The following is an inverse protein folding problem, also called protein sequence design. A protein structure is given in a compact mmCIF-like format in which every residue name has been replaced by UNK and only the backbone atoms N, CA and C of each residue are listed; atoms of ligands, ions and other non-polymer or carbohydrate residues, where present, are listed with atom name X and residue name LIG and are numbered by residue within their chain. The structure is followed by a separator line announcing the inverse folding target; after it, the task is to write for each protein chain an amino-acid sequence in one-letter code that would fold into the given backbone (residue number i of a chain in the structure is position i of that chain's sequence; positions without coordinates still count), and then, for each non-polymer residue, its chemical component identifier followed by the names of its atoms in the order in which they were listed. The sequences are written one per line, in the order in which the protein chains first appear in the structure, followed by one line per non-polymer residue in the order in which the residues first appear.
data_IF_177895718901
#
_entry.id   IF_177895718901
#
_cell.length_a   1.000
_cell.length_b   1.000
_cell.length_c   1.000
_cell.angle_alpha   90.00
_cell.angle_beta   90.00
_cell.angle_gamma   90.00
#
_symmetry.space_group_name_H-M   'P 1'
#
loop_
_entity.id
_entity.type
_entity.pdbx_description
1 polymer ?
#
# COMPACT_ATOMS: atom_id res chain seq x y z
N UNK A 1 10.06 -2.19 -14.78
CA UNK A 1 11.06 -2.92 -14.38
C UNK A 1 11.09 -2.72 -12.65
N UNK A 2 11.61 -3.26 -12.05
CA UNK A 2 11.93 -2.92 -10.47
C UNK A 2 12.97 -1.80 -10.57
N UNK A 3 12.86 -1.16 -9.25
CA UNK A 3 13.53 -0.22 -8.70
C UNK A 3 15.14 -0.96 -8.33
N UNK A 4 16.03 -0.04 -9.14
CA UNK A 4 17.72 -0.08 -8.59
C UNK A 4 17.74 -0.51 -7.05
N UNK A 5 18.63 -1.17 -6.35
CA UNK A 5 18.81 -1.33 -4.85
C UNK A 5 19.56 0.10 -5.10
N UNK A 6 19.89 0.61 -3.82
CA UNK A 6 20.79 1.38 -3.28
C UNK A 6 22.84 1.01 -3.03
N UNK A 7 23.28 1.31 -3.35
CA UNK A 7 24.53 0.78 -2.61
C UNK A 7 24.92 0.84 -1.52
N UNK A 8 25.98 0.09 -0.57
CA UNK A 8 26.36 -0.02 0.60
C UNK A 8 27.21 1.17 1.13
N UNK A 9 27.24 1.74 2.09
CA UNK A 9 27.64 2.93 2.47
C UNK A 9 29.21 2.01 2.59
N UNK A 10 30.20 2.60 3.25
CA UNK A 10 32.02 2.91 3.02
C UNK A 10 32.10 2.27 4.35
N UNK A 11 33.24 1.02 4.70
CA UNK A 11 33.24 -0.20 5.43
C UNK A 11 33.45 0.56 6.66
N UNK A 12 34.05 1.65 6.81
CA UNK A 12 34.53 2.29 8.32
C UNK A 12 33.58 3.66 8.29
N UNK A 13 32.65 4.50 7.66
CA UNK A 13 31.93 5.97 7.30
C UNK A 13 31.71 5.72 6.48
N UNK A 14 30.17 6.05 6.25
CA UNK A 14 29.41 6.41 4.78
C UNK A 14 28.04 5.74 4.95
N UNK A 15 27.34 6.75 4.61
CA UNK A 15 25.73 6.05 4.68
C UNK A 15 25.39 5.07 3.62
N UNK A 16 24.61 4.16 3.82
CA UNK A 16 23.83 3.68 2.70
C UNK A 16 23.10 4.34 1.67
N UNK A 17 23.19 3.97 0.49
CA UNK A 17 22.60 4.42 -0.55
C UNK A 17 21.06 4.44 -0.97
N UNK A 18 20.40 5.67 -1.32
CA UNK A 18 18.68 5.14 -1.68
C UNK A 18 18.65 4.49 -2.85
N UNK A 19 17.64 3.83 -2.57
CA UNK A 19 17.33 2.74 -3.58
C UNK A 19 16.05 3.24 -4.89
N UNK A 20 16.33 3.32 -6.21
CA UNK A 20 15.37 3.72 -6.82
C UNK A 20 14.13 3.12 -6.60
N UNK A 21 13.25 3.91 -7.17
CA UNK A 21 11.61 3.33 -7.17
C UNK A 21 11.29 2.62 -8.71
N UNK A 22 10.16 1.78 -8.40
CA UNK A 22 9.50 0.98 -9.04
C UNK A 22 9.21 1.55 -10.36
N UNK A 23 9.20 1.30 -11.64
CA UNK A 23 8.39 1.49 -12.93
C UNK A 23 6.90 1.44 -12.69
N UNK A 24 6.56 2.09 -13.48
CA UNK A 24 4.44 1.94 -13.01
C UNK A 24 4.27 1.21 -14.39
N UNK A 25 3.01 0.23 -14.15
CA UNK A 25 2.37 -0.91 -15.24
C UNK A 25 2.15 0.30 -16.01
N UNK A 26 1.91 -0.82 -17.49
CA UNK A 26 1.40 -0.06 -18.68
C UNK A 26 0.25 -0.18 -18.98
N UNK A 27 -0.91 1.02 -19.61
CA UNK A 27 -2.04 1.17 -19.34
C UNK A 27 -2.29 0.38 -20.36
N UNK A 28 -3.63 -0.37 -20.10
CA UNK A 28 -4.12 -0.99 -21.61
C UNK A 28 -5.77 -0.34 -21.93
N UNK A 29 -5.08 -0.16 -23.04
CA UNK A 29 -6.58 0.77 -23.99
C UNK A 29 -7.51 -0.32 -24.93
N UNK A 30 -7.05 -1.66 -24.61
CA UNK A 30 -7.65 -2.62 -25.14
C UNK A 30 -8.77 -3.36 -24.07
N UNK A 31 -8.93 -4.79 -25.08
CA UNK A 31 -9.51 -5.48 -23.85
C UNK A 31 -8.73 -6.29 -22.97
N UNK A 32 -7.72 -5.99 -22.35
CA UNK A 32 -7.19 -7.05 -21.91
C UNK A 32 -6.87 -6.13 -19.75
N UNK A 33 -5.83 -6.86 -19.42
CA UNK A 33 -5.73 -6.22 -18.10
C UNK A 33 -4.45 -5.13 -17.89
N UNK A 34 -4.43 -3.99 -17.01
CA UNK A 34 -3.61 -3.55 -16.86
C UNK A 34 -2.34 -4.03 -16.49
N UNK A 35 -0.88 -3.09 -16.83
CA UNK A 35 0.02 -3.93 -16.18
C UNK A 35 0.50 -3.61 -14.85
N UNK A 36 0.85 -4.69 -13.98
CA UNK A 36 1.29 -4.18 -13.02
C UNK A 36 2.43 -3.41 -12.55
N UNK A 37 2.55 -2.90 -11.39
CA UNK A 37 3.60 -1.87 -11.37
C UNK A 37 4.89 -2.25 -10.82
N UNK A 38 5.84 -2.06 -10.72
CA UNK A 38 7.20 -3.27 -10.06
C UNK A 38 7.57 -2.65 -9.00
N UNK A 39 8.29 -3.35 -8.11
CA UNK A 39 8.59 -2.99 -7.28
C UNK A 39 9.83 -2.01 -6.77
N UNK A 40 9.64 -1.06 -5.83
CA UNK A 40 10.78 -0.31 -5.23
C UNK A 40 12.18 -1.08 -5.06
N UNK A 41 13.10 -0.83 -5.33
CA UNK A 41 14.57 -1.12 -4.80
C UNK A 41 14.90 -1.48 -3.17
N UNK A 42 15.79 -1.61 -2.37
CA UNK A 42 15.95 -1.77 -1.59
C UNK A 42 17.08 -0.96 -0.67
N UNK A 43 17.10 -0.03 0.10
CA UNK A 43 17.89 1.15 0.49
C UNK A 43 19.18 -0.11 0.65
N UNK A 44 20.48 0.82 0.44
CA UNK A 44 21.76 0.26 0.59
C UNK A 44 22.09 0.03 2.44
N UNK A 45 22.88 -0.57 3.02
CA UNK A 45 22.83 -0.53 4.38
C UNK A 45 24.57 0.64 4.37
N UNK A 46 24.57 1.11 5.27
CA UNK A 46 25.61 1.47 6.28
C UNK A 46 26.73 0.48 6.54
N UNK A 47 28.23 0.78 6.47
CA UNK A 47 29.08 0.08 7.26
C UNK A 47 28.87 -0.13 8.83
N UNK A 48 30.34 0.48 9.24
CA UNK A 48 30.75 0.38 10.61
C UNK A 48 29.56 1.95 11.55
N UNK A 49 30.11 3.09 10.58
CA UNK A 49 29.34 4.20 10.98
C UNK A 49 28.66 4.79 10.17
N UNK A 50 27.14 5.30 9.97
CA UNK A 50 26.37 5.81 8.70
C UNK A 50 25.14 5.46 8.85
N UNK A 51 24.05 6.13 8.66
CA UNK A 51 22.71 5.86 8.33
C UNK A 51 22.58 5.04 7.04
N UNK A 52 21.50 3.73 7.20
CA UNK A 52 20.48 3.10 6.05
C UNK A 52 20.18 4.16 5.17
N UNK A 53 20.40 3.49 4.20
CA UNK A 53 19.56 4.55 2.46
C UNK A 53 18.09 3.73 2.36
N UNK A 54 17.01 4.85 1.96
CA UNK A 54 16.15 5.05 2.29
C UNK A 54 15.23 3.81 1.10
N UNK A 55 14.64 2.60 1.10
CA UNK A 55 13.76 1.78 0.22
C UNK A 55 12.74 2.84 -0.96
N UNK A 56 13.13 2.08 -1.93
CA UNK A 56 11.98 3.13 -3.09
C UNK A 56 10.45 3.24 -2.97
N UNK A 57 10.19 3.53 -3.53
CA UNK A 57 8.82 3.37 -3.49
C UNK A 57 8.06 2.40 -4.85
N UNK A 58 7.24 1.43 -4.96
CA UNK A 58 6.66 0.76 -5.62
C UNK A 58 5.97 1.14 -6.95
N UNK A 59 5.99 1.17 -8.23
CA UNK A 59 5.15 1.31 -9.09
C UNK A 59 3.63 1.38 -9.15
N UNK A 60 3.18 2.89 -9.82
CA UNK A 60 1.16 2.28 -9.78
C UNK A 60 1.28 1.35 -10.71
N UNK A 61 0.59 0.75 -10.44
CA UNK A 61 -0.41 -0.49 -11.54
C UNK A 61 -1.40 0.47 -12.62
N UNK A 62 -1.21 -0.15 -14.07
CA UNK A 62 -1.64 0.10 -14.93
C UNK A 62 -3.04 0.38 -15.34
N UNK A 63 -3.65 1.10 -16.01
CA UNK A 63 -5.34 1.70 -15.34
C UNK A 63 -5.69 0.16 -16.84
N UNK A 64 -6.96 -0.05 -17.05
CA UNK A 64 -7.69 -0.57 -17.83
C UNK A 64 -8.90 -0.07 -18.34
N UNK A 65 -8.48 0.33 -19.63
CA UNK A 65 -10.05 0.68 -20.46
C UNK A 65 -10.72 -0.65 -21.03
N UNK A 66 -10.63 -1.69 -21.11
CA UNK A 66 -11.04 -3.03 -21.30
C UNK A 66 -12.44 -2.97 -21.48
N UNK A 67 -13.27 -3.62 -22.11
CA UNK A 67 -14.58 -3.61 -22.42
C UNK A 67 -15.19 -4.93 -21.98
N UNK A 68 -14.32 -5.85 -21.05
CA UNK A 68 -14.42 -7.09 -20.79
C UNK A 68 -14.47 -7.10 -19.11
N UNK A 69 -15.28 -7.69 -18.38
CA UNK A 69 -15.97 -8.60 -17.21
C UNK A 69 -14.53 -8.70 -16.55
N UNK A 70 -13.81 -9.99 -17.53
CA UNK A 70 -12.59 -10.09 -16.70
C UNK A 70 -11.55 -9.17 -17.03
N UNK A 71 -11.82 -8.24 -17.31
CA UNK A 71 -10.88 -7.13 -17.16
C UNK A 71 -10.16 -6.24 -15.64
N UNK A 72 -8.87 -6.52 -15.45
CA UNK A 72 -8.35 -6.08 -14.02
C UNK A 72 -7.80 -4.81 -14.41
N UNK A 73 -7.70 -3.68 -13.87
CA UNK A 73 -6.58 -2.87 -13.35
C UNK A 73 -5.19 -3.49 -12.86
N UNK A 74 -4.11 -3.23 -13.78
CA UNK A 74 -3.10 -3.39 -12.89
C UNK A 74 -2.87 -3.37 -11.21
N UNK A 75 -2.01 -4.38 -10.71
CA UNK A 75 -2.13 -3.75 -8.69
C UNK A 75 -0.50 -3.08 -8.57
N UNK A 76 -0.54 -2.17 -8.07
CA UNK A 76 0.42 -1.46 -7.78
C UNK A 76 1.88 -2.65 -6.96
N UNK A 77 3.27 -2.03 -7.36
CA UNK A 77 3.88 -2.61 -6.80
C UNK A 77 4.64 -2.36 -5.63
N UNK A 78 5.46 -3.01 -4.46
CA UNK A 78 5.45 -3.16 -3.41
C UNK A 78 7.02 -2.44 -2.99
N UNK A 79 6.75 -1.58 -2.19
CA UNK A 79 7.83 -0.66 -1.53
C UNK A 79 8.99 -1.70 -1.36
N UNK A 80 10.21 -0.72 -1.43
CA UNK A 80 11.46 -1.33 -1.26
C UNK A 80 11.75 -1.08 0.28
N UNK A 81 12.41 -2.22 1.04
CA UNK A 81 12.44 -2.30 2.15
C UNK A 81 13.59 -0.81 2.39
N UNK A 82 13.97 -0.25 4.02
CA UNK A 82 14.84 0.35 4.21
C UNK A 82 16.13 -0.42 4.49
N UNK A 83 17.43 0.53 4.11
CA UNK A 83 18.58 -0.51 4.59
C UNK A 83 19.19 0.00 6.03
N UNK A 84 19.63 -1.04 6.70
CA UNK A 84 20.20 -1.20 7.76
C UNK A 84 21.34 0.06 8.59
N UNK A 85 21.35 0.75 9.85
CA UNK A 85 21.64 1.82 10.21
C UNK A 85 23.48 1.17 10.57
N UNK A 86 24.26 1.69 10.19
CA UNK A 86 25.88 1.10 10.68
C UNK A 86 25.67 0.08 12.24
N UNK A 87 26.61 -0.70 12.13
CA UNK A 87 26.75 -1.49 12.57
C UNK A 87 27.23 -0.93 14.43
N UNK A 88 27.73 0.09 14.96
CA UNK A 88 27.93 0.89 16.13
C UNK A 88 27.34 2.00 15.87
N UNK A 89 26.96 2.97 14.96
CA UNK A 89 25.85 3.56 15.36
C UNK A 89 25.60 4.34 13.82
N UNK A 90 24.47 4.41 13.98
CA UNK A 90 23.35 5.36 12.68
C UNK A 90 22.15 4.24 12.66
N UNK A 91 21.36 5.67 11.95
CA UNK A 91 19.87 5.28 11.96
C UNK A 91 19.86 4.59 11.05
N UNK A 92 18.84 3.64 11.03
CA UNK A 92 18.14 2.69 9.55
C UNK A 92 17.23 3.15 8.76
N UNK A 93 17.39 3.13 7.38
CA UNK A 93 16.71 3.71 6.59
C UNK A 93 14.83 3.23 6.33
N UNK A 94 14.22 4.36 6.20
CA UNK A 94 12.91 4.29 5.96
C UNK A 94 12.32 2.82 5.24
N UNK A 95 11.04 2.30 5.11
CA UNK A 95 10.75 1.59 3.89
C UNK A 95 9.99 2.18 2.94
N UNK A 96 10.09 1.88 1.46
CA UNK A 96 9.39 2.81 0.47
C UNK A 96 7.98 2.47 0.40
N UNK A 97 6.89 3.59 0.04
CA UNK A 97 5.82 3.36 0.30
C UNK A 97 5.06 2.17 -1.38
N UNK A 98 4.22 1.59 -0.73
CA UNK A 98 3.64 1.09 -1.86
C UNK A 98 2.71 1.76 -3.15
N UNK A 99 2.82 1.48 -4.35
CA UNK A 99 2.91 1.88 -5.77
C UNK A 99 0.81 1.75 -5.22
N UNK A 100 0.23 2.88 -6.02
CA UNK A 100 -1.18 2.53 -5.72
C UNK A 100 -1.46 1.33 -6.93
N UNK A 101 -2.64 0.82 -6.77
CA UNK A 101 -3.42 0.28 -7.61
C UNK A 101 -3.64 1.01 -8.88
N UNK A 102 -4.11 0.35 -10.06
CA UNK A 102 -4.42 1.11 -11.73
C UNK A 102 -6.24 0.99 -10.98
N UNK A 103 -6.88 1.91 -11.83
CA UNK A 103 -8.27 2.38 -11.93
C UNK A 103 -8.59 1.67 -13.17
N UNK A 104 -9.82 1.04 -13.44
CA UNK A 104 -10.68 0.70 -14.65
C UNK A 104 -11.65 1.88 -14.80
N UNK A 105 -11.24 2.46 -16.46
CA UNK A 105 -12.14 3.39 -16.75
C UNK A 105 -13.21 2.77 -17.58
N UNK A 106 -13.38 1.66 -18.06
CA UNK A 106 -14.00 0.48 -18.76
C UNK A 106 -15.78 0.78 -18.72
N UNK A 107 -16.21 1.49 -19.99
CA UNK A 107 -17.81 0.95 -19.55
C UNK A 107 -17.84 0.20 -21.04
N UNK A 108 -18.72 -1.28 -20.54
CA UNK A 108 -18.76 -2.10 -20.96
C UNK A 108 -20.18 -1.55 -22.03
N UNK A 109 -20.41 -1.24 -23.26
CA UNK A 109 -21.19 -1.26 -23.96
C UNK A 109 -21.83 -2.85 -24.85
N UNK A 110 -21.20 -3.78 -24.77
CA UNK A 110 -21.59 -4.73 -25.63
C UNK A 110 -21.44 -6.41 -24.82
N UNK A 111 -22.40 -6.82 -24.03
CA UNK A 111 -22.14 -7.98 -22.91
C UNK A 111 -23.50 -7.96 -22.49
N UNK A 112 -24.28 -9.23 -22.29
CA UNK A 112 -25.27 -9.32 -21.28
C UNK A 112 -24.93 -10.30 -19.96
N UNK A 113 -25.51 -9.63 -18.74
CA UNK A 113 -24.97 -8.29 -18.99
C UNK A 113 -23.72 -7.29 -18.74
N UNK A 114 -23.73 -6.16 -18.87
CA UNK A 114 -22.60 -5.21 -18.84
C UNK A 114 -22.26 -5.39 -17.44
N UNK A 115 -20.81 -5.44 -17.46
CA UNK A 115 -20.37 -5.61 -16.06
C UNK A 115 -19.08 -4.33 -16.12
N UNK A 116 -19.03 -3.85 -15.04
CA UNK A 116 -17.38 -2.93 -15.11
C UNK A 116 -16.33 -3.59 -14.68
N UNK A 117 -14.95 -3.22 -14.96
CA UNK A 117 -13.99 -4.18 -14.72
C UNK A 117 -13.47 -3.43 -13.09
N UNK A 118 -13.00 -4.51 -12.66
CA UNK A 118 -12.61 -4.51 -11.37
C UNK A 118 -10.64 -3.63 -10.95
N UNK A 119 -10.83 -2.63 -10.25
CA UNK A 119 -9.85 -1.73 -9.91
C UNK A 119 -8.80 -2.55 -9.69
N UNK A 120 -7.73 -2.43 -9.87
CA UNK A 120 -6.28 -3.14 -9.01
C UNK A 120 -5.75 -2.97 -7.84
N UNK A 121 -5.44 -4.01 -7.17
CA UNK A 121 -4.93 -3.39 -5.45
C UNK A 121 -3.77 -2.49 -5.07
N UNK A 122 -3.66 -2.18 -4.00
CA UNK A 122 -2.40 -1.25 -3.92
C UNK A 122 -1.56 -2.22 -3.53
N UNK A 123 -0.01 -1.55 -3.80
CA UNK A 123 1.02 -2.32 -3.68
C UNK A 123 1.14 -2.39 -1.95
N UNK A 124 1.96 -2.75 -1.12
CA UNK A 124 2.63 -3.13 0.03
C UNK A 124 3.04 -2.14 0.43
N UNK A 125 3.49 -1.40 1.70
CA UNK A 125 4.53 -0.45 2.03
C UNK A 125 5.93 -1.58 2.25
N UNK A 126 7.04 -0.71 2.20
CA UNK A 126 8.67 -1.53 2.46
C UNK A 126 8.53 -1.70 3.79
N UNK A 127 9.25 -2.71 4.31
CA UNK A 127 9.79 -2.28 5.95
C UNK A 127 10.81 -1.71 6.17
N UNK A 128 10.65 -1.01 7.22
CA UNK A 128 11.86 0.26 7.66
C UNK A 128 13.06 -0.70 8.03
N UNK A 129 14.32 -0.11 7.99
CA UNK A 129 15.52 -1.19 8.09
C UNK A 129 15.56 -0.90 9.99
N UNK A 130 16.87 -1.78 10.34
CA UNK A 130 17.27 -1.69 11.62
C UNK A 130 18.51 -1.13 11.72
N UNK A 131 18.57 -0.42 13.24
CA UNK A 131 20.25 0.16 13.92
C UNK A 131 20.54 -1.40 14.21
N UNK A 132 22.07 -0.50 14.30
CA UNK A 132 23.07 -1.46 14.74
C UNK A 132 22.96 -1.47 16.33
N UNK A 133 24.40 -0.83 17.26
CA UNK A 133 24.30 -1.13 18.06
C UNK A 133 23.62 0.26 19.08
N UNK A 134 23.51 1.58 18.37
CA UNK A 134 23.09 2.89 18.58
C UNK A 134 22.86 3.83 17.22
N UNK A 135 21.15 4.13 17.63
CA UNK A 135 20.84 4.60 15.99
C UNK A 135 18.95 3.84 16.41
N UNK A 136 17.94 5.03 16.09
CA UNK A 136 16.98 4.98 15.80
C UNK A 136 16.20 3.63 14.23
N UNK A 137 15.29 2.45 14.88
CA UNK A 137 14.90 1.90 13.68
C UNK A 137 14.35 3.23 12.48
N UNK A 138 14.21 2.74 11.43
CA UNK A 138 13.41 2.81 10.46
C UNK A 138 12.01 2.69 10.26
N UNK A 139 11.12 3.67 9.91
CA UNK A 139 10.00 3.79 9.78
C UNK A 139 9.61 2.71 8.53
N UNK A 140 8.17 2.02 8.67
CA UNK A 140 7.59 1.37 7.37
C UNK A 140 6.98 2.58 6.67
N UNK A 141 6.96 1.84 5.06
CA UNK A 141 6.71 2.73 4.32
C UNK A 141 5.18 2.48 3.96
N UNK A 142 4.23 3.38 3.65
CA UNK A 142 3.29 3.08 3.76
C UNK A 142 2.20 2.11 2.70
N UNK A 143 0.68 1.71 2.65
CA UNK A 143 0.19 0.83 1.78
C UNK A 143 -0.01 1.56 0.64
N UNK A 144 -0.07 1.19 -1.00
CA UNK A 144 -0.56 1.93 -1.79
C UNK A 144 -2.24 2.04 -1.74
N UNK A 145 -2.52 3.22 -2.47
CA UNK A 145 -4.30 2.75 -2.58
C UNK A 145 -4.77 1.97 -3.50
N UNK A 146 -6.19 1.62 -3.21
CA UNK A 146 -6.77 0.68 -4.43
C UNK A 146 -7.34 1.38 -5.39
N UNK A 147 -7.23 0.96 -6.59
CA UNK A 147 -7.86 1.52 -7.84
C UNK A 147 -9.06 1.21 -8.25
N UNK A 148 -10.37 2.43 -8.98
CA UNK A 148 -11.39 2.39 -8.67
C UNK A 148 -12.08 1.20 -9.43
N UNK A 149 -12.93 1.03 -9.48
CA UNK A 149 -14.19 0.14 -10.46
C UNK A 149 -14.52 0.31 -11.63
N UNK A 150 -14.54 0.11 -12.87
CA UNK A 150 -15.02 0.95 -13.59
C UNK A 150 -16.72 0.70 -13.46
N UNK A 151 -16.91 1.53 -14.03
CA UNK A 151 -18.22 1.63 -14.46
C UNK A 151 -18.96 0.74 -15.34
N UNK A 152 -20.19 0.22 -15.24
CA UNK A 152 -20.78 -0.53 -15.99
C UNK A 152 -21.53 0.04 -17.62
N UNK A 153 -21.81 -0.51 -18.30
CA UNK A 153 -22.24 0.18 -19.86
C UNK A 153 -23.75 -0.12 -19.56
N UNK A 154 -24.31 1.03 -20.08
CA UNK A 154 -25.80 1.16 -19.98
C UNK A 154 -26.49 0.09 -20.61
N UNK A 155 -27.53 -0.68 -19.87
CA UNK A 155 -28.17 -1.79 -20.39
C UNK A 155 -29.88 -1.66 -20.37
N UNK A 156 -30.08 -1.69 -22.04
CA UNK A 156 -31.74 -0.89 -22.04
C UNK A 156 -32.86 -2.22 -21.18
N UNK A 157 -32.05 -3.47 -20.97
CA UNK A 157 -33.31 -4.93 -20.68
C UNK A 157 -33.07 -5.59 -19.99
N UNK A 158 -31.24 -5.55 -19.11
CA UNK A 158 -30.76 -6.30 -18.87
C UNK A 158 -29.80 -5.80 -17.37
N UNK A 159 -30.22 -6.10 -16.18
CA UNK A 159 -29.53 -5.00 -15.12
C UNK A 159 -27.53 -5.19 -15.65
N UNK A 160 -27.49 -4.44 -15.20
CA UNK A 160 -25.74 -4.19 -15.00
C UNK A 160 -25.43 -4.06 -14.02
N UNK A 161 -23.86 -4.31 -13.84
CA UNK A 161 -23.07 -4.04 -12.77
C UNK A 161 -21.73 -3.94 -12.33
N UNK A 162 -21.85 -2.76 -11.79
CA UNK A 162 -20.26 -2.38 -11.47
C UNK A 162 -18.76 -2.86 -11.20
N UNK A 163 -17.91 -2.27 -11.68
CA UNK A 163 -16.84 -2.88 -11.55
C UNK A 163 -16.18 -2.82 -9.53
N UNK A 164 -15.30 -4.23 -9.20
CA UNK A 164 -15.17 -3.71 -7.92
C UNK A 164 -14.01 -2.91 -7.42
N UNK A 165 -14.15 -1.89 -6.40
CA UNK A 165 -12.80 -1.34 -6.01
C UNK A 165 -11.75 -2.09 -5.63
N UNK A 166 -10.20 -2.10 -6.01
CA UNK A 166 -9.23 -2.67 -5.56
C UNK A 166 -8.93 -2.66 -3.96
N UNK A 167 -8.47 -3.21 -3.27
CA UNK A 167 -8.18 -3.16 -1.79
C UNK A 167 -6.89 -2.33 -1.76
N UNK A 168 -6.59 -1.64 -0.71
CA UNK A 168 -5.29 -1.19 0.05
C UNK A 168 -4.09 -1.83 -0.16
N UNK A 169 -2.87 -1.68 -0.01
CA UNK A 169 -2.29 -2.08 0.46
C UNK A 169 -1.59 -2.19 1.99
N UNK A 170 -1.36 -2.91 2.62
CA UNK A 170 -0.83 -2.81 3.72
C UNK A 170 0.56 -2.29 3.82
N UNK A 171 0.44 -1.46 5.41
CA UNK A 171 1.76 -0.63 5.72
C UNK A 171 3.05 -1.79 5.97
N UNK A 172 4.12 -1.55 5.72
CA UNK A 172 5.32 -2.02 5.96
C UNK A 172 5.69 -2.20 7.78
N UNK A 173 6.55 -2.94 7.85
CA UNK A 173 6.99 -2.59 9.45
C UNK A 173 7.63 -1.92 9.77
N UNK A 174 7.45 -1.19 11.13
CA UNK A 174 8.64 -0.68 11.72
C UNK A 174 9.96 -1.44 12.27
N UNK A 175 11.18 -0.60 11.79
CA UNK A 175 12.39 -1.51 12.11
C UNK A 175 12.85 -1.16 13.51
N UNK A 176 13.66 -2.10 14.28
CA UNK A 176 14.44 -2.33 15.74
C UNK A 176 14.78 -1.05 15.33
N UNK A 177 15.01 -0.38 16.88
CA UNK A 177 16.23 -0.14 17.60
C UNK A 177 17.59 0.02 17.94
N UNK A 178 18.87 0.76 17.82
CA UNK A 178 19.65 0.04 18.25
C UNK A 178 20.01 -1.01 19.45
N UNK A 179 20.80 -1.88 19.95
CA UNK A 179 20.66 -2.71 20.60
C UNK A 179 21.07 -2.38 21.77
N UNK A 180 21.96 -1.47 21.98
CA UNK A 180 21.80 -0.71 23.38
C UNK A 180 21.48 0.33 23.38
N UNK A 181 21.15 1.81 22.76
CA UNK A 181 20.33 2.81 22.48
C UNK A 181 19.80 2.81 21.41
N UNK A 182 18.20 3.35 21.14
CA UNK A 182 17.81 3.74 20.26
C UNK A 182 16.09 3.46 19.97
N UNK A 183 15.43 4.33 19.42
CA UNK A 183 13.80 4.27 19.67
C UNK A 183 13.62 3.48 18.41
N UNK A 184 12.66 2.25 18.79
CA UNK A 184 11.40 1.50 17.12
C UNK A 184 11.66 2.46 15.65
N UNK A 185 11.35 2.08 15.10
CA UNK A 185 10.70 2.84 13.57
C UNK A 185 8.80 2.79 13.92
N UNK A 186 8.48 3.70 13.70
CA UNK A 186 6.84 3.36 13.86
C UNK A 186 6.35 2.35 12.25
N UNK A 187 5.66 1.87 12.76
CA UNK A 187 4.90 0.91 11.33
C UNK A 187 4.31 1.73 10.50
N UNK A 188 4.52 1.80 9.05
CA UNK A 188 3.52 1.94 8.11
C UNK A 188 1.94 2.19 8.36
N UNK A 189 1.25 2.86 7.75
CA UNK A 189 -0.08 2.89 7.48
C UNK A 189 -0.65 2.24 6.28
N UNK A 190 -2.19 1.31 6.70
CA UNK A 190 -2.59 0.62 5.46
C UNK A 190 -3.22 1.94 4.65
N UNK A 191 -3.27 1.48 3.19
CA UNK A 191 -3.77 2.30 2.40
C UNK A 191 -5.46 2.18 1.89
N UNK A 192 -6.22 3.02 1.67
CA UNK A 192 -8.13 3.27 1.16
C UNK A 192 -7.93 2.46 0.22
N UNK A 193 -8.84 1.82 0.75
CA UNK A 193 -9.72 0.90 -0.19
C UNK A 193 -10.21 1.62 -2.00
N UNK A 194 -9.64 1.10 -2.94
CA UNK A 194 -10.52 1.89 -4.28
C UNK A 194 -12.25 2.01 -4.00
N UNK A 195 -12.98 2.94 -4.86
CA UNK A 195 -14.41 2.61 -4.49
C UNK A 195 -14.86 1.80 -5.85
N UNK A 196 -16.12 1.56 -6.06
CA UNK A 196 -16.80 0.72 -6.64
C UNK A 196 -16.88 1.25 -7.68
N UNK A 197 -17.10 1.00 -8.96
CA UNK A 197 -18.31 1.29 -10.05
C UNK A 197 -19.61 1.30 -9.89
N UNK A 198 -20.16 2.48 -10.61
CA UNK A 198 -21.21 2.71 -10.65
C UNK A 198 -22.44 1.94 -11.73
N UNK A 199 -23.21 0.95 -11.58
CA UNK A 199 -24.16 0.14 -12.34
C UNK A 199 -25.06 1.55 -13.17
N UNK A 200 -25.86 1.17 -14.44
CA UNK A 200 -26.78 1.62 -15.19
C UNK A 200 -27.46 1.12 -15.51
N UNK A 201 -28.85 1.70 -15.60
CA UNK A 201 -30.18 1.27 -16.09
C UNK A 201 -30.81 0.34 -15.18
N UNK A 202 -31.93 0.00 -15.55
CA UNK A 202 -33.24 -1.06 -14.98
C UNK A 202 -32.40 -2.17 -14.51
N UNK A 203 -32.99 -2.49 -12.94
CA UNK A 203 -32.14 -3.37 -12.21
C UNK A 203 -30.56 -3.60 -11.98
N UNK A 204 -29.72 -2.25 -11.95
CA UNK A 204 -28.69 -2.12 -12.66
C UNK A 204 -28.21 -2.83 -10.72
N UNK A 205 -26.72 -2.75 -10.75
CA UNK A 205 -25.90 -3.11 -8.74
C UNK A 205 -24.62 -2.29 -9.30
N UNK A 206 -24.77 -1.59 -8.60
CA UNK A 206 -23.33 -0.97 -7.85
C UNK A 206 -22.23 -2.33 -7.68
N UNK A 207 -21.09 -2.04 -7.86
CA UNK A 207 -19.82 -2.50 -7.22
C UNK A 207 -19.76 -2.12 -6.36
N UNK A 208 -19.02 -2.91 -5.13
CA UNK A 208 -18.99 -3.10 -3.75
C UNK A 208 -17.41 -2.37 -3.73
N UNK A 209 -16.79 -1.51 -2.69
CA UNK A 209 -15.68 -0.66 -2.63
C UNK A 209 -15.15 -1.87 -2.13
N UNK A 210 -13.41 -1.63 -2.40
CA UNK A 210 -12.38 -2.12 -1.74
C UNK A 210 -12.44 -2.10 0.12
N UNK A 211 -11.80 -3.10 0.07
CA UNK A 211 -11.15 -3.36 1.43
C UNK A 211 -10.25 -2.11 1.93
N UNK A 212 -9.81 -1.19 3.44
CA UNK A 212 -9.05 -0.44 3.50
C UNK A 212 -7.61 -1.36 4.03
N UNK A 213 -6.34 -1.50 3.54
CA UNK A 213 -4.96 -1.92 3.98
C UNK A 213 -5.12 -2.30 5.90
N UNK A 214 -4.25 -3.16 6.01
CA UNK A 214 -3.80 -3.12 7.49
C UNK A 214 -3.12 -2.05 8.16
N UNK A 215 -2.78 -1.37 9.20
CA UNK A 215 -1.20 -1.01 9.39
C UNK A 215 -0.20 -1.83 9.50
N UNK A 216 1.06 -1.36 9.95
CA UNK A 216 1.86 -2.44 10.48
C UNK A 216 2.21 -2.42 11.71
N UNK A 217 3.31 -3.43 12.21
CA UNK A 217 3.64 -3.31 13.70
C UNK A 217 4.65 -2.02 13.76
N UNK A 218 5.38 -1.57 14.93
CA UNK A 218 6.19 -0.73 15.35
C UNK A 218 7.36 -1.35 15.75
N UNK A 219 8.62 -0.96 15.52
CA UNK A 219 9.65 -1.88 15.76
C UNK A 219 9.89 -1.35 17.12
N UNK A 220 10.78 -2.53 17.62
CA UNK A 220 11.24 -2.54 18.82
C UNK A 220 12.13 -1.90 19.14
N UNK A 221 12.14 -0.98 20.84
CA UNK A 221 13.33 -0.05 20.83
C UNK A 221 14.94 -1.15 21.21
N UNK A 222 15.75 -0.32 21.63
CA UNK A 222 16.65 -1.03 22.03
C UNK A 222 16.51 -0.84 23.59
N UNK A 223 17.41 -1.51 24.87
CA UNK A 223 17.64 -1.33 26.05
C UNK A 223 17.22 -0.43 26.58
N UNK A 224 17.38 1.15 25.87
CA UNK A 224 17.07 2.16 26.50
C UNK A 224 16.73 3.10 25.03
N UNK A 225 15.42 3.12 24.87
CA UNK A 225 14.48 3.69 23.82
C UNK A 225 13.27 3.54 23.48
N UNK A 226 12.48 4.21 23.08
CA UNK A 226 10.74 3.64 23.12
C UNK A 226 10.48 3.29 22.21
N UNK A 227 9.63 2.41 21.81
CA UNK A 227 8.98 1.41 20.90
C UNK A 227 8.06 2.16 20.00
N UNK A 228 8.35 1.99 18.81
CA UNK A 228 7.87 2.25 17.91
C UNK A 228 6.50 2.30 17.51
N UNK A 229 5.67 3.79 17.33
CA UNK A 229 4.44 3.42 17.31
C UNK A 229 3.80 2.00 16.31
N UNK A 230 2.56 1.67 16.36
CA UNK A 230 2.20 1.12 15.18
C UNK A 230 1.30 1.53 13.86
N UNK A 231 1.05 1.39 12.79
CA UNK A 231 0.46 1.87 11.51
C UNK A 231 -1.27 1.56 11.93
N UNK A 232 -1.45 2.95 11.52
CA UNK A 232 -3.40 3.07 11.81
C UNK A 232 -3.60 2.01 10.28
N UNK A 233 -4.76 1.36 9.86
CA UNK A 233 -5.44 0.88 8.93
C UNK A 233 -6.21 1.79 8.06
N UNK A 234 -6.13 1.10 6.86
CA UNK A 234 -6.70 2.21 5.97
C UNK A 234 -8.33 1.74 5.92
N UNK A 235 -9.22 3.28 5.57
CA UNK A 235 -10.35 3.51 5.28
C UNK A 235 -10.57 2.37 4.00
N UNK A 236 -11.85 1.35 4.25
CA UNK A 236 -12.81 0.71 3.04
C UNK A 236 -13.22 1.83 1.74
N UNK A 237 -12.85 1.58 1.02
CA UNK A 237 -13.98 2.29 -0.50
C UNK A 237 -15.37 2.15 -0.23
N UNK A 238 -15.91 3.39 -1.07
CA UNK A 238 -17.48 3.28 -1.07
C UNK A 238 -18.19 2.71 -2.01
N UNK A 239 -19.18 1.75 -1.84
CA UNK A 239 -19.89 1.23 -2.70
C UNK A 239 -20.02 2.20 -3.71
N UNK A 240 -20.53 1.57 -4.88
CA UNK A 240 -21.03 2.12 -6.14
C UNK A 240 -22.36 2.40 -6.39
N UNK A 241 -22.82 3.11 -7.07
CA UNK A 241 -24.82 3.58 -7.20
C UNK A 241 -25.16 2.38 -8.65
N UNK A 242 -26.78 2.12 -8.43
CA UNK A 242 -27.14 1.31 -8.98
C UNK A 242 -28.71 1.00 -8.27
N UNK A 243 -29.58 0.37 -8.94
CA UNK A 243 -31.00 0.14 -8.51
C UNK A 243 -30.33 -0.83 -7.00
N UNK A 244 -29.54 -1.69 -6.78
CA UNK A 244 -29.35 -2.33 -6.12
C UNK A 244 -27.87 -1.21 -5.18
N UNK A 245 -27.26 -0.60 -4.38
CA UNK A 245 -26.61 -0.13 -4.26
C UNK A 245 -25.07 -1.50 -4.03
N UNK A 246 -23.85 -0.91 -4.46
CA UNK A 246 -22.92 -1.42 -3.92
C UNK A 246 -22.63 -1.10 -2.40
N UNK A 247 -22.27 -2.29 -1.44
CA UNK A 247 -21.77 -2.04 -0.60
C UNK A 247 -20.22 -1.33 -0.25
N UNK A 248 -19.93 -0.58 0.89
CA UNK A 248 -18.76 -0.23 1.21
C UNK A 248 -17.52 -1.22 1.77
N UNK A 249 -16.53 -1.07 1.28
CA UNK A 249 -15.44 -1.58 1.57
C UNK A 249 -14.94 -1.91 3.18
N UNK A 250 -14.71 -2.89 3.89
CA UNK A 250 -14.32 -2.87 5.11
C UNK A 250 -13.00 -1.52 5.37
N UNK A 251 -12.45 -0.93 6.62
CA UNK A 251 -11.64 -0.57 7.26
C UNK A 251 -10.32 -1.48 7.27
N UNK A 252 -9.29 -0.90 7.28
CA UNK A 252 -8.36 -2.09 7.75
C UNK A 252 -7.91 -1.97 9.38
N UNK A 253 -7.68 -3.07 9.87
CA UNK A 253 -7.37 -2.96 11.30
C UNK A 253 -6.04 -2.10 11.39
N UNK A 254 -5.51 -1.08 12.74
CA UNK A 254 -4.67 -0.74 13.14
C UNK A 254 -3.51 -2.00 13.66
N UNK A 255 -2.42 -1.72 14.05
CA UNK A 255 -1.36 -2.50 14.13
C UNK A 255 -1.05 -2.35 15.82
N UNK A 256 0.35 -2.96 16.79
CA UNK A 256 0.16 -2.90 18.13
C UNK A 256 1.53 -1.80 17.80
N UNK A 257 1.87 -1.10 18.78
CA UNK A 257 3.30 -0.30 19.27
C UNK A 257 4.19 -1.68 19.55
N UNK A 258 5.37 -0.88 18.89
CA UNK A 258 6.42 -1.96 19.33
C UNK A 258 6.98 -1.75 21.44
N UNK A 259 7.98 -2.57 21.65
CA UNK A 259 8.17 -2.86 23.00
C UNK A 259 9.12 -2.28 22.78
N UNK A 260 9.44 -0.96 24.64
CA UNK A 260 10.73 -0.97 25.16
C UNK A 260 11.19 -2.18 25.94
N UNK A 261 12.59 -1.79 25.88
CA UNK A 261 13.31 -3.19 26.55
C UNK A 261 13.54 -3.03 28.16
N UNK A 262 14.70 -1.95 28.34
CA UNK A 262 14.79 -1.58 29.68
C UNK A 262 14.55 -0.57 30.55
N UNK A 263 14.79 0.64 29.29
CA UNK A 263 14.28 2.03 29.63
C UNK A 263 13.41 2.59 28.60
N UNK A 264 12.16 2.90 28.72
CA UNK A 264 11.49 3.89 27.86
C UNK A 264 9.69 3.15 27.35
N UNK A 265 9.69 3.82 26.57
CA UNK A 265 8.33 3.92 26.80
C UNK A 265 7.42 2.91 25.58
N UNK A 266 6.61 1.92 25.68
CA UNK A 266 5.99 1.18 24.46
C UNK A 266 5.35 2.12 23.61
N UNK A 267 5.47 1.72 22.21
CA UNK A 267 4.94 2.56 21.15
C UNK A 267 3.38 2.33 21.42
N UNK A 268 2.49 3.38 21.01
CA UNK A 268 1.05 3.27 20.63
C UNK A 268 0.40 2.77 19.69
N UNK A 269 -0.69 1.66 19.75
CA UNK A 269 -1.00 1.11 18.81
C UNK A 269 -1.59 2.08 18.04
N UNK A 270 -1.62 1.62 16.38
CA UNK A 270 -2.48 2.13 15.53
C UNK A 270 -4.07 1.94 15.72
N UNK A 271 -4.69 3.23 14.69
CA UNK A 271 -5.88 2.81 14.90
C UNK A 271 -6.72 2.20 13.66
N UNK A 272 -8.26 1.66 13.81
CA UNK A 272 -8.58 1.51 12.96
C UNK A 272 -8.93 2.02 11.88
N UNK A 273 -8.95 1.81 10.31
CA UNK A 273 -9.74 2.24 9.17
C UNK A 273 -11.11 1.98 9.63
N UNK A 274 -11.87 3.43 9.12
CA UNK A 274 -13.10 3.39 8.85
C UNK A 274 -13.46 2.49 7.91
N UNK A 275 -14.98 1.83 7.84
CA UNK A 275 -15.57 1.19 6.50
C UNK A 275 -16.08 2.16 5.98
N UNK A 276 -15.89 1.97 4.19
CA UNK A 276 -16.35 2.74 3.40
C UNK A 276 -18.15 2.98 3.56
N UNK A 277 -18.84 4.13 2.99
CA UNK A 277 -20.14 4.57 2.72
C UNK A 277 -20.84 3.15 1.55
N UNK A 278 -21.65 2.57 1.84
CA UNK A 278 -22.74 1.88 1.03
C UNK A 278 -22.81 3.05 -0.27
N UNK A 279 -23.45 2.66 -1.61
CA UNK A 279 -24.51 3.99 -2.11
C UNK A 279 -25.49 3.88 -2.04
N UNK A 280 -26.54 4.83 -2.14
CA UNK A 280 -27.81 4.65 -2.19
C UNK A 280 -28.05 4.26 -3.21
N UNK A 281 -29.57 3.39 -3.27
CA UNK A 281 -29.83 2.99 -4.66
C UNK A 281 -30.92 3.89 -5.45
N UNK A 282 -31.35 3.54 -6.27
CA UNK A 282 -31.65 4.79 -7.09
C UNK A 282 -33.33 4.25 -7.24
#
# INVERSE_FOLDING_TARGET
GNGGNGATGGWLYGNGGAAGAGGNGGNNTSAGTGGVGASGGTGGNAGLIGAGGHGGAGGAGGNTAGRRADAIAGTGGDGGNGGNGGLLSGNAGAGGHGGAGGSSTATTTTGTPPTGATGGNGGNGGAGGTAGFTGSGGIGGNGGAGGTGGNAGVALSVGSTGGLGGNGGSGGLGGGGGSLFGNGGAGGVGATGGNGGSGIGPASVGGNGGKGGVGAAGGLAGQIGNGGSGGSGGAGGNGGTGDTAGNGGNGGAGAVGGNAQLIGNGGNGGGGGNGGTGADGT
#
